data_IF_456493427827
#
_entry.id   IF_456493427827
#
_cell.length_a   1.000
_cell.length_b   1.000
_cell.length_c   1.000
_cell.angle_alpha   90.00
_cell.angle_beta   90.00
_cell.angle_gamma   90.00
#
_symmetry.space_group_name_H-M   'P 1'
#
loop_
_entity.id
_entity.type
_entity.pdbx_description
1 polymer ?
#
# COMPACT_ATOMS: atom_id res chain seq x y z
N UNK A 1 4.08 0.27 -7.40
CA UNK A 1 5.13 0.93 -7.74
C UNK A 1 4.84 1.94 -6.88
N UNK A 2 6.08 3.17 -7.02
CA UNK A 2 6.12 3.96 -6.73
C UNK A 2 5.30 5.12 -6.56
N UNK A 3 4.20 5.17 -7.51
CA UNK A 3 3.36 5.80 -7.36
C UNK A 3 2.09 5.80 -5.91
N UNK A 4 2.54 4.40 -5.82
CA UNK A 4 1.45 3.63 -4.37
C UNK A 4 1.89 4.24 -3.03
N UNK A 5 3.90 4.19 -3.27
CA UNK A 5 4.59 4.87 -2.21
C UNK A 5 3.98 6.00 -1.60
N UNK A 6 3.72 7.43 -2.87
CA UNK A 6 3.55 8.43 -2.80
C UNK A 6 1.88 8.83 -2.70
N UNK A 7 1.39 7.97 -2.98
CA UNK A 7 -0.33 7.85 -1.93
C UNK A 7 -0.51 7.69 -1.05
N UNK A 8 0.37 6.71 -0.42
CA UNK A 8 0.59 6.34 1.09
C UNK A 8 1.05 7.16 1.65
N UNK A 9 2.10 7.84 1.61
CA UNK A 9 2.84 8.90 1.44
C UNK A 9 2.22 10.56 1.89
N UNK A 10 0.99 10.86 1.16
CA UNK A 10 0.00 11.77 1.27
C UNK A 10 -0.47 11.37 2.17
N UNK A 11 -0.94 10.51 3.40
CA UNK A 11 -1.47 9.93 4.60
C UNK A 11 -0.80 11.29 5.72
N UNK A 12 0.26 11.24 5.57
CA UNK A 12 0.72 11.72 5.98
C UNK A 12 1.51 13.11 6.05
N UNK A 13 0.72 13.66 4.85
CA UNK A 13 1.11 15.01 4.16
C UNK A 13 -0.42 16.03 4.49
N UNK A 14 -1.26 15.87 4.27
CA UNK A 14 -2.53 16.79 3.80
C UNK A 14 -3.53 15.53 4.20
N UNK A 15 -5.05 16.01 4.46
CA UNK A 15 -6.11 15.10 4.59
C UNK A 15 -7.57 15.84 3.44
N UNK A 16 -6.82 15.62 2.28
CA UNK A 16 -7.74 16.35 1.31
C UNK A 16 -8.01 15.22 0.80
N UNK A 17 -7.56 14.04 -0.08
CA UNK A 17 -7.90 12.94 -0.31
C UNK A 17 -8.86 12.16 0.59
N UNK A 18 -10.06 11.92 -0.16
CA UNK A 18 -11.29 11.22 0.53
C UNK A 18 -10.71 9.81 0.41
N UNK A 19 -10.03 9.25 -0.78
CA UNK A 19 -9.83 7.81 -1.43
C UNK A 19 -8.10 7.60 -1.52
N UNK A 20 -7.55 6.46 -1.36
CA UNK A 20 -6.28 6.65 -1.41
C UNK A 20 -6.10 5.04 -0.97
N UNK A 21 -5.35 4.54 -2.73
CA UNK A 21 -4.91 3.21 -2.70
C UNK A 21 -3.77 3.08 -3.13
N UNK A 22 -2.89 1.83 -3.49
CA UNK A 22 -1.86 1.40 -3.99
C UNK A 22 -1.87 0.20 -4.69
N UNK A 23 -1.50 -0.38 -5.37
CA UNK A 23 -0.92 -1.21 -6.04
C UNK A 23 0.65 -1.36 -6.51
N UNK A 24 0.98 -2.67 -5.47
CA UNK A 24 2.15 -2.99 -5.58
C UNK A 24 2.99 -2.11 -5.01
N UNK A 25 2.78 -1.62 -3.98
CA UNK A 25 3.68 0.09 -3.16
C UNK A 25 5.03 -0.36 -3.08
N UNK A 26 5.59 0.66 -3.79
CA UNK A 26 7.07 0.47 -3.60
C UNK A 26 7.98 0.69 -1.56
N UNK A 27 6.79 -0.11 -0.89
CA UNK A 27 7.33 0.10 0.62
C UNK A 27 8.47 -0.08 1.35
N UNK A 28 9.67 -1.00 0.15
CA UNK A 28 10.90 -0.94 0.44
C UNK A 28 11.55 -0.10 0.46
N UNK A 29 11.22 1.37 -0.24
CA UNK A 29 12.21 2.54 -0.24
C UNK A 29 12.98 3.13 0.91
N UNK A 30 13.68 3.20 1.18
CA UNK A 30 14.44 3.38 2.45
C UNK A 30 13.79 4.12 3.38
N UNK A 31 13.50 3.49 4.55
CA UNK A 31 12.92 3.81 5.91
C UNK A 31 11.98 4.63 5.87
N UNK A 32 11.23 4.17 4.87
CA UNK A 32 9.31 4.80 4.54
C UNK A 32 8.98 3.76 5.38
N UNK A 33 8.79 2.58 5.92
CA UNK A 33 8.54 1.69 6.96
C UNK A 33 8.33 2.69 8.41
N UNK A 34 9.69 2.52 8.51
CA UNK A 34 10.05 3.40 9.76
C UNK A 34 9.15 4.82 10.31
N UNK A 35 9.61 5.63 9.07
CA UNK A 35 8.28 6.42 8.87
C UNK A 35 6.70 6.82 9.05
N UNK A 36 6.28 5.44 8.79
CA UNK A 36 5.14 5.09 8.94
C UNK A 36 4.89 4.56 9.87
N UNK A 37 5.46 4.36 10.86
CA UNK A 37 5.21 3.55 12.56
C UNK A 37 5.64 5.02 13.41
N UNK A 38 6.40 5.54 13.07
CA UNK A 38 6.78 6.74 13.67
C UNK A 38 5.96 8.02 13.69
N UNK A 39 4.78 8.25 12.80
CA UNK A 39 4.33 9.14 12.36
C UNK A 39 3.18 8.93 12.21
N UNK A 40 2.18 9.62 13.25
CA UNK A 40 1.15 9.64 13.31
C UNK A 40 -0.08 9.61 11.81
N UNK A 41 -0.93 9.02 10.91
CA UNK A 41 -1.62 9.36 9.84
C UNK A 41 -1.87 10.49 10.42
N UNK A 42 -2.42 11.56 9.03
CA UNK A 42 -2.56 12.92 9.15
C UNK A 42 -4.43 12.98 8.58
N UNK A 43 -4.44 12.22 8.01
CA UNK A 43 -5.98 11.84 6.60
C UNK A 43 -6.72 10.75 7.70
N UNK A 44 -7.34 11.12 8.68
CA UNK A 44 -7.94 9.90 9.36
C UNK A 44 -9.29 9.73 8.72
N UNK A 45 -9.70 10.44 7.79
CA UNK A 45 -11.43 10.19 6.94
C UNK A 45 -10.78 9.48 5.70
N UNK A 46 -9.52 9.33 5.39
CA UNK A 46 -9.48 8.87 4.11
C UNK A 46 -9.72 7.16 3.98
N UNK A 47 -10.65 6.43 2.71
CA UNK A 47 -10.39 5.29 3.03
C UNK A 47 -9.36 4.88 2.05
N UNK A 48 -8.94 3.53 2.94
CA UNK A 48 -7.35 3.47 1.93
C UNK A 48 -7.56 1.63 1.37
N UNK A 49 -7.31 1.84 0.51
CA UNK A 49 -7.26 0.41 -0.02
C UNK A 49 -5.71 0.15 -0.70
N UNK A 50 -4.41 -0.88 -0.05
CA UNK A 50 -3.74 -1.56 -0.19
C UNK A 50 -3.32 -3.24 -1.02
N UNK A 51 -3.17 -3.19 -2.18
CA UNK A 51 -2.73 -4.40 -2.74
C UNK A 51 -1.83 -4.58 -3.11
N UNK A 52 -0.94 -5.61 -2.58
CA UNK A 52 0.46 -5.91 -2.19
C UNK A 52 0.44 -7.80 -3.36
N UNK A 53 1.75 -8.36 -3.56
CA UNK A 53 1.88 -9.33 -3.73
C UNK A 53 2.59 -10.07 -2.94
N UNK A 54 2.85 -11.72 -2.18
CA UNK A 54 3.81 -12.19 -1.92
C UNK A 54 4.94 -12.45 -2.06
N UNK A 55 4.86 -12.81 -3.41
CA UNK A 55 6.14 -12.92 -4.16
C UNK A 55 6.64 -11.25 -5.08
N UNK A 56 6.26 -10.97 -4.74
CA UNK A 56 7.05 -9.27 -5.02
C UNK A 56 8.46 -9.47 -4.58
N UNK A 57 9.52 -9.26 -5.18
CA UNK A 57 11.05 -9.43 -4.72
C UNK A 57 11.52 -10.93 -4.53
N UNK A 58 11.07 -11.46 -4.73
CA UNK A 58 11.48 -13.00 -5.15
C UNK A 58 12.88 -13.75 -6.17
N UNK A 59 12.96 -12.35 -7.09
CA UNK A 59 14.02 -12.30 -7.59
C UNK A 59 15.22 -11.81 -7.61
N UNK A 60 15.20 -11.08 -6.74
CA UNK A 60 16.12 -9.86 -6.31
C UNK A 60 17.02 -10.24 -5.48
N UNK A 61 17.83 -9.79 -5.52
CA UNK A 61 19.51 -9.87 -5.05
C UNK A 61 19.73 -8.40 -3.93
N UNK A 62 18.87 -7.84 -3.79
CA UNK A 62 18.93 -6.32 -3.24
C UNK A 62 17.92 -6.17 -2.27
N UNK A 63 17.78 -4.39 -2.25
CA UNK A 63 16.53 -3.93 -1.07
C UNK A 63 15.07 -4.56 -1.55
N UNK A 64 14.95 -4.55 -2.83
CA UNK A 64 13.45 -5.49 -3.31
C UNK A 64 13.39 -6.60 -2.68
N UNK A 65 14.33 -7.56 -2.16
CA UNK A 65 13.97 -8.96 -1.35
C UNK A 65 13.36 -8.73 -0.42
N UNK A 66 13.07 -7.78 -0.04
CA UNK A 66 12.18 -7.45 1.06
C UNK A 66 10.81 -6.60 1.11
N UNK A 67 10.91 -6.66 -0.30
CA UNK A 67 9.25 -5.78 -0.68
C UNK A 67 7.76 -6.32 -0.11
N UNK A 68 8.09 -7.87 0.12
CA UNK A 68 6.05 -8.39 0.88
C UNK A 68 6.38 -7.81 2.05
N UNK A 69 7.69 -8.33 2.77
CA UNK A 69 7.78 -7.88 4.55
C UNK A 69 7.52 -6.25 4.68
N UNK A 70 8.65 -5.43 3.74
CA UNK A 70 8.18 -3.99 4.32
C UNK A 70 6.68 -3.79 3.16
N UNK A 71 5.73 -4.70 2.85
CA UNK A 71 4.47 -4.11 2.50
C UNK A 71 3.03 -5.03 3.64
N UNK A 72 3.87 -6.21 4.43
CA UNK A 72 3.09 -6.14 5.53
C UNK A 72 3.28 -5.65 6.41
N UNK A 73 4.42 -5.19 7.03
CA UNK A 73 4.82 -3.71 7.73
C UNK A 73 3.70 -2.32 7.67
N UNK A 74 3.76 -2.15 6.49
CA UNK A 74 3.09 -0.53 6.24
C UNK A 74 1.62 -1.31 6.26
N UNK A 75 0.97 -2.40 5.54
CA UNK A 75 -0.30 -2.74 6.20
C UNK A 75 -0.80 -3.05 7.45
N UNK A 76 0.10 -3.47 8.45
CA UNK A 76 -0.42 -3.45 9.80
C UNK A 76 -0.17 -2.57 9.98
N UNK A 77 0.52 -1.28 10.08
CA UNK A 77 1.14 -0.41 10.58
C UNK A 77 -0.69 0.54 10.41
N UNK A 78 -0.73 0.69 9.27
CA UNK A 78 -1.99 1.58 9.17
C UNK A 78 -3.78 1.41 9.54
N UNK A 79 -3.02 -0.09 9.54
CA UNK A 79 -4.68 -0.96 9.83
C UNK A 79 -5.00 -0.45 11.47
N UNK A 80 -3.98 -0.38 12.13
CA UNK A 80 -4.12 0.14 13.30
C UNK A 80 -4.49 1.66 13.53
N UNK A 81 -3.59 2.12 12.45
CA UNK A 81 -4.22 3.84 12.89
C UNK A 81 -5.07 4.27 12.19
N UNK A 82 -6.38 3.62 11.15
CA UNK A 82 -7.12 4.33 10.00
C UNK A 82 -8.33 2.94 10.26
N UNK A 83 -9.54 3.80 10.58
CA UNK A 83 -10.67 2.99 10.48
C UNK A 83 -11.15 2.63 8.84
N UNK A 84 -10.92 3.34 7.61
CA UNK A 84 -11.58 2.99 7.00
C UNK A 84 -10.26 2.48 5.84
N UNK A 85 -9.88 1.22 6.00
CA UNK A 85 -8.96 0.33 5.52
C UNK A 85 -8.98 -1.02 4.88
N UNK A 86 -8.68 -1.32 3.40
CA UNK A 86 -8.29 -2.84 3.18
C UNK A 86 -7.35 -3.09 3.14
N UNK A 87 -6.52 -4.54 3.08
CA UNK A 87 -5.38 -4.94 3.06
C UNK A 87 -5.48 -6.17 2.07
N UNK A 88 -5.00 -6.20 1.07
CA UNK A 88 -4.97 -7.84 0.17
C UNK A 88 -3.95 -8.04 -0.16
N UNK A 89 -3.28 -9.55 0.00
CA UNK A 89 -2.06 -9.89 -0.36
C UNK A 89 -2.49 -10.96 -1.47
N UNK A 90 -2.34 -11.35 -2.53
CA UNK A 90 -2.20 -12.13 -3.62
C UNK A 90 -0.82 -13.40 -3.34
N UNK A 91 -0.97 -14.07 -4.14
CA UNK A 91 0.46 -15.40 -4.41
C UNK A 91 1.21 -15.18 -5.46
N UNK A 92 1.30 -13.35 -6.29
CA UNK A 92 1.82 -13.38 -7.66
C UNK A 92 2.57 -12.18 -7.31
N UNK A 93 3.79 -12.30 -7.87
CA UNK A 93 4.76 -11.29 -8.17
C UNK A 93 4.37 -9.81 -8.60
N UNK A 94 5.37 -8.68 -8.92
CA UNK A 94 5.14 -7.19 -9.35
C UNK A 94 4.59 -7.07 -10.41
N UNK A 95 4.18 -8.04 -11.52
CA UNK A 95 4.14 -7.45 -12.70
C UNK A 95 2.93 -8.56 -13.39
N UNK A 96 2.86 -9.37 -12.36
CA UNK A 96 1.52 -10.38 -12.89
C UNK A 96 0.58 -10.36 -11.87
N UNK A 97 -1.33 -10.90 -12.43
CA UNK A 97 -2.36 -10.74 -12.26
C UNK A 97 -2.48 -9.23 -11.91
N UNK A 98 -1.87 -8.61 -12.73
CA UNK A 98 -2.04 -6.62 -12.74
C UNK A 98 -3.85 -6.90 -13.12
N UNK A 99 -4.05 -7.37 -13.94
CA UNK A 99 -5.70 -6.91 -14.70
C UNK A 99 -7.18 -7.13 -13.88
N UNK A 100 -6.43 -8.56 -12.58
CA UNK A 100 -7.28 -8.69 -11.53
C UNK A 100 -7.49 -7.60 -10.34
N UNK A 101 -5.85 -7.55 -10.18
CA UNK A 101 -5.50 -6.38 -9.15
C UNK A 101 -6.34 -4.67 -9.64
N UNK A 102 -6.12 -4.63 -10.55
CA UNK A 102 -6.96 -3.19 -11.42
C UNK A 102 -8.59 -3.32 -11.30
N UNK A 103 -9.13 -4.66 -11.70
CA UNK A 103 -10.56 -4.90 -11.67
C UNK A 103 -10.70 -4.69 -9.91
N UNK A 104 -10.16 -5.21 -8.97
CA UNK A 104 -10.39 -5.18 -7.82
C UNK A 104 -10.20 -3.87 -6.90
N UNK A 105 -9.42 -3.15 -7.66
CA UNK A 105 -9.61 -1.78 -7.18
C UNK A 105 -10.32 -0.69 -8.00
N UNK A 106 -10.45 -1.03 -9.26
CA UNK A 106 -11.93 -0.54 -9.56
C UNK A 106 -13.38 -0.99 -8.54
N UNK A 107 -13.37 -1.99 -8.46
CA UNK A 107 -14.92 -2.47 -7.88
C UNK A 107 -14.82 -1.59 -6.29
N UNK A 108 -13.67 -1.76 -5.73
CA UNK A 108 -13.67 -0.87 -4.88
C UNK A 108 -13.98 0.57 -4.45
N UNK A 109 -13.24 1.42 -5.53
CA UNK A 109 -13.71 2.52 -6.15
C UNK A 109 -15.09 3.06 -6.10
N UNK A 110 -15.63 2.16 -6.85
CA UNK A 110 -17.14 2.55 -7.17
C UNK A 110 -17.83 2.48 -5.80
N UNK A 111 -17.48 2.14 -4.68
CA UNK A 111 -18.02 2.05 -3.44
C UNK A 111 -17.37 3.11 -2.92
N UNK A 112 -16.43 3.80 -3.31
CA UNK A 112 -16.34 5.04 -2.56
C UNK A 112 -16.45 6.61 -3.17
N UNK A 113 -17.49 6.59 -4.09
CA UNK A 113 -18.22 7.77 -4.67
C UNK A 113 -19.49 7.88 -3.99
#
# INVERSE_FOLDING_TARGET
SLGGLAAVYSLYRTNIPSAIFSICGSFWYPEFVNFCKENPVINQNASVYLYNGKTEGSHHNNILDNAPKCAEEIHSSLRKQLNHFISVFDEFGHHENLTNRYKALADWLEKQL
#
